data_IF_328757942773
#
_entry.id   IF_328757942773
#
_cell.length_a   1.000
_cell.length_b   1.000
_cell.length_c   1.000
_cell.angle_alpha   90.00
_cell.angle_beta   90.00
_cell.angle_gamma   90.00
#
_symmetry.space_group_name_H-M   'P 1'
#
loop_
_entity.id
_entity.type
_entity.pdbx_description
1 polymer ?
#
# COMPACT_ATOMS: atom_id res chain seq x y z
N UNK A 1 5.02 16.43 5.79
CA UNK A 1 4.06 15.93 4.86
C UNK A 1 3.60 14.13 5.74
N UNK A 2 2.33 13.90 5.57
CA UNK A 2 1.78 12.70 6.23
C UNK A 2 1.50 11.60 5.70
N UNK A 3 2.55 10.57 5.74
CA UNK A 3 2.78 9.37 4.99
C UNK A 3 1.72 8.49 5.51
N UNK A 4 0.96 7.89 4.42
CA UNK A 4 0.67 6.22 5.26
C UNK A 4 1.66 4.98 4.09
N UNK A 5 2.47 4.40 4.58
CA UNK A 5 3.16 3.14 3.91
C UNK A 5 1.55 2.06 4.62
N UNK A 6 1.75 1.18 2.77
CA UNK A 6 1.23 -0.08 3.27
C UNK A 6 2.36 -1.32 2.25
N UNK A 7 1.91 -2.47 2.63
CA UNK A 7 2.76 -3.63 2.40
C UNK A 7 4.26 -3.70 2.98
N UNK A 8 4.35 -4.94 2.59
CA UNK A 8 5.64 -5.47 3.52
C UNK A 8 6.88 -4.45 3.04
N UNK A 9 7.83 -3.45 4.28
CA UNK A 9 8.47 -2.87 3.68
C UNK A 9 9.96 -3.36 3.93
N UNK A 10 10.71 -3.49 2.87
CA UNK A 10 11.98 -4.27 2.08
C UNK A 10 12.94 -3.31 2.71
N UNK A 11 12.94 -2.53 3.02
CA UNK A 11 14.15 -1.53 3.34
C UNK A 11 13.37 -0.24 4.35
N UNK A 12 14.73 -0.37 4.71
CA UNK A 12 14.95 0.98 5.74
C UNK A 12 14.60 2.44 4.82
N UNK A 13 13.36 2.59 5.13
CA UNK A 13 13.22 3.45 4.19
C UNK A 13 13.16 5.28 5.11
N UNK A 14 13.88 5.85 5.00
CA UNK A 14 14.10 6.79 5.85
C UNK A 14 13.20 8.26 5.26
N UNK A 15 12.69 8.25 5.52
CA UNK A 15 11.83 10.13 5.72
C UNK A 15 12.09 11.11 6.53
N UNK A 16 12.84 11.98 5.96
CA UNK A 16 13.14 13.26 6.99
C UNK A 16 12.23 14.03 7.42
N UNK A 17 12.16 14.31 8.18
CA UNK A 17 10.39 15.57 8.69
C UNK A 17 9.08 15.00 8.46
N UNK A 18 8.66 13.53 8.08
CA UNK A 18 7.31 13.41 7.89
C UNK A 18 6.86 12.57 9.34
N UNK A 19 5.38 12.44 9.48
CA UNK A 19 4.81 11.40 10.19
C UNK A 19 4.64 10.55 8.81
N UNK A 20 5.04 9.23 9.94
CA UNK A 20 4.88 7.92 8.81
C UNK A 20 3.71 7.13 9.77
N UNK A 21 2.91 6.91 9.31
CA UNK A 21 1.74 5.39 9.44
C UNK A 21 2.20 4.14 8.83
N UNK A 22 2.19 3.29 9.45
CA UNK A 22 2.63 1.86 8.47
C UNK A 22 1.49 1.38 9.06
N UNK A 23 0.22 0.66 8.17
CA UNK A 23 -0.41 -0.67 8.61
C UNK A 23 0.26 -1.82 7.66
N UNK A 24 0.35 -2.89 8.63
CA UNK A 24 0.91 -4.12 8.24
C UNK A 24 1.68 -5.22 9.44
N UNK A 25 2.03 -6.12 9.54
CA UNK A 25 2.55 -7.03 10.13
C UNK A 25 4.30 -6.27 10.85
N UNK A 26 4.50 -6.45 12.06
CA UNK A 26 5.52 -5.44 12.91
C UNK A 26 6.51 -6.37 12.76
N UNK A 27 8.08 -5.85 12.33
CA UNK A 27 9.02 -6.38 12.23
C UNK A 27 10.08 -5.51 13.02
N UNK A 28 9.62 -4.14 13.04
CA UNK A 28 10.71 -3.06 13.79
C UNK A 28 9.59 -2.03 14.39
N UNK A 29 10.15 -1.91 15.53
CA UNK A 29 9.49 -0.68 16.23
C UNK A 29 11.05 0.53 16.35
N UNK A 30 10.40 1.53 16.02
CA UNK A 30 11.74 2.64 16.54
C UNK A 30 11.41 3.66 17.42
N UNK A 31 11.97 3.83 18.44
CA UNK A 31 11.06 4.75 19.25
C UNK A 31 10.89 6.68 18.95
N UNK A 32 11.03 6.70 17.53
CA UNK A 32 11.02 7.64 17.30
C UNK A 32 9.35 8.17 17.08
N UNK A 33 9.34 9.36 17.23
CA UNK A 33 7.84 9.75 17.61
C UNK A 33 7.23 10.22 16.31
N UNK A 34 7.98 10.45 15.08
CA UNK A 34 7.51 10.54 13.77
C UNK A 34 7.16 9.41 13.20
N UNK A 35 7.31 8.05 14.04
CA UNK A 35 6.81 6.96 13.36
C UNK A 35 5.56 6.32 14.32
N UNK A 36 4.41 5.71 13.17
CA UNK A 36 3.08 5.22 14.04
C UNK A 36 2.94 3.75 13.43
N UNK A 37 2.99 2.74 14.33
CA UNK A 37 3.07 1.34 13.83
C UNK A 37 1.46 0.95 14.21
N UNK A 38 0.40 0.53 13.28
CA UNK A 38 -0.28 0.29 12.92
C UNK A 38 -0.54 -1.55 13.18
N UNK A 39 -0.64 -2.26 14.08
CA UNK A 39 -0.77 -3.82 13.25
C UNK A 39 -2.32 -3.84 12.61
N UNK A 40 -2.68 -4.18 11.80
CA UNK A 40 -3.44 -4.46 10.69
C UNK A 40 -3.59 -4.61 9.26
N UNK A 41 -4.78 -5.21 8.77
CA UNK A 41 -4.85 -5.34 6.99
C UNK A 41 -5.68 -4.18 6.12
N UNK A 42 -5.15 -3.68 5.35
CA UNK A 42 -5.69 -3.04 4.18
C UNK A 42 -6.95 -3.57 3.81
N UNK A 43 -7.43 -4.96 3.97
CA UNK A 43 -8.65 -5.60 4.11
C UNK A 43 -9.74 -5.07 4.93
N UNK A 44 -9.18 -3.87 5.87
CA UNK A 44 -10.17 -3.57 6.67
C UNK A 44 -10.40 -2.23 6.35
N UNK A 45 -11.46 -1.95 5.96
CA UNK A 45 -12.09 -0.86 5.25
C UNK A 45 -12.08 0.64 6.38
N UNK A 46 -13.44 0.17 7.16
CA UNK A 46 -13.02 1.07 8.58
C UNK A 46 -11.29 1.42 9.16
N UNK A 47 -10.62 0.82 9.08
CA UNK A 47 -8.96 1.13 9.79
C UNK A 47 -8.62 1.72 8.86
N UNK A 48 -8.71 1.54 7.07
CA UNK A 48 -8.11 2.67 6.40
C UNK A 48 -8.79 4.07 6.28
N UNK A 49 -10.20 3.80 6.59
CA UNK A 49 -10.72 5.29 6.46
C UNK A 49 -10.36 6.17 8.07
N UNK A 50 -9.94 5.25 9.18
CA UNK A 50 -9.70 5.76 10.24
C UNK A 50 -8.48 6.46 10.46
N UNK A 51 -7.40 5.67 9.47
CA UNK A 51 -6.18 5.83 9.30
C UNK A 51 -6.10 7.10 9.00
N UNK A 52 -6.72 7.07 7.39
CA UNK A 52 -6.38 8.18 6.48
C UNK A 52 -7.17 9.77 7.13
N UNK A 53 -8.48 9.55 8.02
CA UNK A 53 -9.01 10.68 8.98
C UNK A 53 -7.73 11.28 9.84
N UNK A 54 -7.82 10.46 10.96
CA UNK A 54 -7.19 10.32 12.01
C UNK A 54 -5.82 11.36 11.86
N UNK A 55 -5.40 10.74 10.63
CA UNK A 55 -3.41 11.13 10.57
C UNK A 55 -3.49 12.42 9.43
N UNK A 56 -4.60 12.69 9.09
CA UNK A 56 -4.65 13.87 7.97
C UNK A 56 -3.95 13.00 6.42
N UNK A 57 -3.88 12.20 6.26
CA UNK A 57 -2.74 11.44 5.51
C UNK A 57 -2.45 12.45 4.23
N UNK A 58 -1.92 12.65 3.57
CA UNK A 58 -1.20 13.73 2.27
C UNK A 58 -0.66 12.46 1.42
N UNK A 59 -0.26 11.63 1.39
CA UNK A 59 0.45 10.84 1.06
C UNK A 59 0.67 9.33 0.79
N UNK A 60 0.19 8.71 0.13
CA UNK A 60 0.43 7.09 0.10
C UNK A 60 1.04 6.03 -0.74
N UNK A 61 1.81 5.67 0.02
CA UNK A 61 3.23 4.56 -0.61
C UNK A 61 2.47 3.23 -0.28
N UNK A 62 1.87 2.99 -1.53
CA UNK A 62 2.14 1.08 -1.52
C UNK A 62 2.65 0.54 -2.04
N UNK A 63 3.73 -0.33 -1.10
CA UNK A 63 4.91 -1.60 -1.63
C UNK A 63 4.00 -2.66 -2.03
N UNK A 64 3.89 -3.02 -3.09
CA UNK A 64 3.35 -4.65 -2.83
C UNK A 64 3.73 -5.66 -2.11
N UNK A 65 2.48 -6.51 -1.89
CA UNK A 65 2.73 -7.46 -0.93
C UNK A 65 3.18 -8.47 -1.24
N UNK A 66 3.70 -9.15 -0.27
CA UNK A 66 3.51 -10.93 -0.68
C UNK A 66 3.83 -11.87 -1.24
N UNK A 67 5.00 -12.25 -1.23
CA UNK A 67 5.86 -13.59 -2.48
C UNK A 67 5.57 -14.60 -1.69
N UNK A 68 5.41 -14.62 -0.37
CA UNK A 68 5.00 -15.87 0.66
C UNK A 68 4.30 -16.84 -0.40
N UNK A 69 4.98 -18.11 -0.90
CA UNK A 69 4.63 -19.28 -1.54
C UNK A 69 3.74 -20.41 -1.02
N UNK A 70 3.47 -20.07 0.65
CA UNK A 70 3.22 -21.09 1.08
C UNK A 70 1.42 -20.18 2.04
N UNK A 71 0.75 -19.45 0.82
CA UNK A 71 -0.56 -19.18 1.68
C UNK A 71 -1.64 -19.53 0.48
N UNK A 72 -2.83 -19.72 0.62
CA UNK A 72 -3.74 -20.42 -0.06
C UNK A 72 -3.97 -18.94 -1.03
N UNK A 73 -4.54 -19.39 -2.45
CA UNK A 73 -4.72 -18.79 -3.41
C UNK A 73 -5.48 -17.49 -3.05
N UNK A 74 -6.43 -18.24 -2.72
CA UNK A 74 -7.72 -16.78 -1.93
C UNK A 74 -7.31 -15.67 -1.08
N UNK A 75 -6.23 -16.11 -0.25
CA UNK A 75 -5.79 -15.51 0.84
C UNK A 75 -4.66 -14.15 0.29
N UNK A 76 -3.79 -15.13 -0.86
CA UNK A 76 -3.19 -14.55 -1.52
C UNK A 76 -3.62 -13.32 -2.39
N UNK A 77 -4.90 -13.23 -3.04
CA UNK A 77 -6.21 -13.07 -3.82
C UNK A 77 -6.41 -11.47 -3.46
N UNK A 78 -6.60 -11.74 -1.93
CA UNK A 78 -7.42 -11.05 -0.71
C UNK A 78 -6.42 -10.09 -0.15
N UNK A 79 -5.04 -11.04 0.20
CA UNK A 79 -4.20 -9.57 0.40
C UNK A 79 -3.54 -8.73 -1.14
N UNK A 80 -3.24 -9.40 -2.03
CA UNK A 80 -2.69 -8.59 -3.62
C UNK A 80 -3.28 -7.37 -3.76
N UNK A 81 -4.71 -8.31 -4.50
CA UNK A 81 -5.59 -7.91 -5.30
C UNK A 81 -6.92 -6.41 -4.63
N UNK A 82 -7.56 -7.31 -3.69
CA UNK A 82 -8.55 -6.96 -2.83
C UNK A 82 -8.46 -5.79 -1.94
N UNK A 83 -7.05 -6.01 -0.98
CA UNK A 83 -6.17 -4.89 -0.46
C UNK A 83 -6.42 -3.59 -1.04
N UNK A 84 -5.55 -3.59 -2.32
CA UNK A 84 -5.03 -2.50 -3.19
C UNK A 84 -6.21 -1.63 -3.53
N UNK A 85 -7.91 -2.18 -4.14
CA UNK A 85 -8.93 -1.76 -4.57
C UNK A 85 -9.28 -1.11 -3.71
N UNK A 86 -9.45 -1.79 -1.75
CA UNK A 86 -9.74 -0.79 -0.79
C UNK A 86 -9.22 0.28 -0.66
N UNK A 87 -7.60 0.28 -0.67
CA UNK A 87 -6.99 1.49 -0.64
C UNK A 87 -6.77 2.44 -1.73
N UNK A 88 -7.52 2.19 -2.82
CA UNK A 88 -7.51 2.98 -4.39
C UNK A 88 -8.90 3.51 -4.05
N UNK A 89 -10.05 2.73 -3.43
CA UNK A 89 -11.77 3.61 -3.57
C UNK A 89 -11.63 4.57 -2.08
N UNK A 90 -11.16 3.92 -0.89
CA UNK A 90 -11.17 4.82 0.11
C UNK A 90 -9.90 6.26 -0.12
N UNK A 91 -9.04 5.98 -0.51
CA UNK A 91 -7.66 7.28 -1.25
C UNK A 91 -9.21 8.20 -2.27
N UNK A 92 -9.57 7.33 -3.33
CA UNK A 92 -10.40 8.30 -4.13
C UNK A 92 -11.34 9.44 -3.50
N UNK A 93 -12.52 8.81 -2.70
CA UNK A 93 -13.23 9.05 -1.61
C UNK A 93 -12.71 10.54 -0.38
N UNK A 94 -11.22 10.14 -0.51
CA UNK A 94 -10.42 11.20 0.90
C UNK A 94 -10.06 12.69 -0.10
N UNK A 95 -10.34 13.56 0.27
CA UNK A 95 -10.26 14.90 -0.48
C UNK A 95 -8.59 15.48 -0.21
N UNK A 96 -8.14 15.28 0.79
CA UNK A 96 -6.35 15.28 1.06
C UNK A 96 -5.36 15.06 0.88
N UNK A 97 -5.50 13.84 -0.02
CA UNK A 97 -4.66 13.30 -0.67
C UNK A 97 -3.93 13.92 -1.66
N UNK A 98 -2.61 13.97 -2.16
CA UNK A 98 -1.98 14.50 -2.86
C UNK A 98 -1.24 13.68 -3.88
N UNK A 99 -0.92 12.45 -3.25
CA UNK A 99 0.06 11.38 -4.42
C UNK A 99 -0.11 9.90 -3.65
N UNK A 100 -0.32 9.02 -4.41
CA UNK A 100 -0.72 7.65 -4.24
C UNK A 100 0.69 7.29 -4.96
N UNK A 101 1.80 6.45 -4.20
CA UNK A 101 2.64 6.07 -5.08
C UNK A 101 2.50 4.49 -5.50
N UNK A 102 2.35 4.01 -6.11
CA UNK A 102 2.20 2.37 -6.30
C UNK A 102 3.64 1.83 -6.88
N UNK A 103 4.27 1.07 -5.77
CA UNK A 103 5.47 0.30 -6.00
C UNK A 103 5.52 -1.08 -6.39
N UNK A 104 5.62 -1.18 -7.94
CA UNK A 104 6.26 -2.67 -8.52
C UNK A 104 7.35 -3.00 -8.77
N UNK A 105 7.36 -4.22 -8.91
CA UNK A 105 8.67 -5.39 -9.32
C UNK A 105 8.86 -6.08 -10.77
N UNK A 106 9.57 -5.09 -11.49
CA UNK A 106 10.01 -5.33 -13.14
C UNK A 106 10.22 -7.24 -13.25
N UNK A 107 10.75 -8.05 -12.10
CA UNK A 107 11.17 -9.35 -12.69
C UNK A 107 10.17 -9.94 -12.14
N UNK A 108 9.09 -10.12 -12.50
CA UNK A 108 7.68 -11.02 -12.43
C UNK A 108 8.14 -12.04 -13.24
N UNK A 109 7.56 -13.01 -13.13
CA UNK A 109 7.59 -14.53 -14.08
C UNK A 109 5.58 -14.44 -14.13
N UNK A 110 5.60 -14.25 -15.41
CA UNK A 110 4.24 -14.00 -15.58
C UNK A 110 3.30 -15.50 -15.20
N UNK A 111 3.42 -16.42 -15.24
CA UNK A 111 2.95 -17.45 -14.93
C UNK A 111 3.43 -17.78 -13.31
N UNK A 112 3.56 -16.86 -12.58
CA UNK A 112 3.28 -17.10 -10.80
C UNK A 112 1.87 -16.26 -10.27
N UNK A 113 1.48 -16.51 -9.44
CA UNK A 113 0.08 -15.93 -8.69
C UNK A 113 0.66 -14.33 -8.46
N UNK A 114 1.87 -14.60 -8.47
CA UNK A 114 2.58 -12.94 -7.87
C UNK A 114 2.61 -12.24 -9.52
N UNK A 115 3.41 -12.52 -10.27
CA UNK A 115 2.95 -12.29 -11.64
C UNK A 115 1.49 -11.62 -12.10
N UNK A 116 0.90 -12.54 -12.14
CA UNK A 116 -0.91 -12.47 -11.97
C UNK A 116 -1.66 -11.50 -11.48
N UNK A 117 -1.16 -11.54 -10.01
CA UNK A 117 -1.99 -10.28 -9.77
C UNK A 117 -1.18 -9.36 -9.50
N UNK A 118 0.33 -8.73 -9.96
CA UNK A 118 0.72 -7.46 -10.35
C UNK A 118 0.22 -7.05 -11.84
N UNK A 119 0.06 -8.24 -12.87
CA UNK A 119 -0.20 -7.58 -13.99
C UNK A 119 -2.62 -7.25 -13.66
N UNK A 120 -2.90 -8.34 -13.00
CA UNK A 120 -4.21 -7.74 -12.52
C UNK A 120 -4.46 -5.94 -11.95
N UNK A 121 -3.55 -5.86 -11.62
CA UNK A 121 -3.95 -4.58 -10.45
C UNK A 121 -3.39 -3.14 -11.87
N UNK A 122 -2.34 -3.80 -12.90
CA UNK A 122 -2.36 -2.48 -14.01
C UNK A 122 -3.84 -1.96 -14.69
N UNK A 123 -4.80 -2.81 -15.04
CA UNK A 123 -6.09 -2.38 -15.33
C UNK A 123 -6.86 -1.80 -14.14
N UNK A 124 -7.00 -2.04 -13.17
CA UNK A 124 -7.40 -1.75 -11.91
C UNK A 124 -6.67 0.03 -11.48
N UNK A 125 -5.49 0.39 -11.66
CA UNK A 125 -4.83 1.51 -11.33
C UNK A 125 -5.17 2.66 -12.46
N UNK A 126 -5.94 2.13 -13.88
CA UNK A 126 -5.82 2.91 -14.97
C UNK A 126 -7.45 3.45 -14.72
N UNK A 127 -8.44 2.66 -14.22
CA UNK A 127 -9.86 3.03 -13.53
C UNK A 127 -9.49 4.29 -13.01
N UNK A 128 -8.66 4.74 -11.79
CA UNK A 128 -8.76 5.37 -11.00
C UNK A 128 -7.27 6.67 -11.51
N UNK A 129 -6.58 6.77 -12.63
CA UNK A 129 -5.52 7.51 -13.02
C UNK A 129 -5.98 8.94 -12.91
N UNK A 130 -7.83 9.33 -13.49
CA UNK A 130 -7.53 10.22 -13.57
C UNK A 130 -8.92 10.79 -12.73
N UNK A 131 -8.53 10.15 -11.36
CA UNK A 131 -9.26 10.21 -9.83
C UNK A 131 -8.18 10.43 -9.19
N UNK A 132 -7.01 10.18 -8.65
CA UNK A 132 -6.18 10.29 -7.91
C UNK A 132 -5.18 10.52 -8.64
N UNK A 133 -3.73 11.13 -7.86
CA UNK A 133 -2.38 11.24 -8.30
C UNK A 133 -1.78 10.41 -8.20
N UNK A 134 -1.72 9.30 -9.09
CA UNK A 134 -1.34 8.15 -8.77
C UNK A 134 0.10 8.34 -9.47
N UNK A 135 1.22 7.83 -8.90
CA UNK A 135 2.14 7.74 -9.50
C UNK A 135 2.88 5.99 -9.66
N UNK A 136 3.34 5.53 -10.60
CA UNK A 136 3.67 3.94 -10.75
C UNK A 136 5.26 4.12 -10.64
N UNK A 137 6.13 3.55 -9.60
CA UNK A 137 7.30 3.22 -9.86
C UNK A 137 7.52 1.38 -9.63
N UNK A 138 8.82 1.64 -10.82
CA UNK A 138 8.85 0.18 -10.99
C UNK A 138 10.46 0.40 -10.16
N UNK A 139 10.66 -1.11 -8.93
CA UNK A 139 11.90 -1.08 -8.83
C UNK A 139 12.10 -2.41 -9.43
N UNK A 140 13.79 -2.81 -9.80
CA UNK A 140 14.43 -3.55 -10.28
C UNK A 140 15.04 -4.79 -9.59
#
# INVERSE_FOLDING_TARGET
MKVLITGNIIHDIKFDDELIVHIGSVKYTTENKKYIFINGNINSLDLINYVLNKYEITKIIHFFLKSDINVSPIDYTKENIIGIHNLLELSHKYEKLQEFCYITNKKTQDITLFGATQKSIEPIIQLYNNKLPIIIYEND
#
